data_IF_627411108652
#
_entry.id   IF_627411108652
#
_cell.length_a   1.000
_cell.length_b   1.000
_cell.length_c   1.000
_cell.angle_alpha   90.00
_cell.angle_beta   90.00
_cell.angle_gamma   90.00
#
_symmetry.space_group_name_H-M   'P 1'
#
loop_
_entity.id
_entity.type
_entity.pdbx_description
1 polymer ?
#
# COMPACT_ATOMS: atom_id res chain seq x y z
N UNK A 1 -29.54 50.21 -11.73
CA UNK A 1 -28.11 49.07 -12.47
C UNK A 1 -27.14 48.55 -11.94
N UNK A 2 -26.88 47.87 -10.88
CA UNK A 2 -25.89 47.40 -9.92
C UNK A 2 -25.29 45.94 -10.61
N UNK A 3 -24.78 46.24 -11.46
CA UNK A 3 -23.45 45.25 -11.87
C UNK A 3 -22.60 44.64 -10.98
N UNK A 4 -23.24 43.23 -10.78
CA UNK A 4 -22.68 42.48 -9.50
C UNK A 4 -21.35 41.66 -10.64
N UNK A 5 -20.30 42.52 -10.19
CA UNK A 5 -18.99 41.27 -10.86
C UNK A 5 -18.53 40.21 -9.73
N UNK A 6 -19.22 38.50 -10.33
CA UNK A 6 -18.42 38.15 -9.97
C UNK A 6 -16.98 38.08 -10.47
N UNK A 7 -16.14 38.08 -9.26
CA UNK A 7 -14.65 37.79 -9.77
C UNK A 7 -14.72 36.52 -9.68
N UNK A 8 -14.69 35.81 -11.22
CA UNK A 8 -14.29 34.56 -11.36
C UNK A 8 -12.24 34.85 -11.46
N UNK A 9 -12.38 34.71 -10.29
CA UNK A 9 -10.87 34.43 -9.85
C UNK A 9 -10.09 33.38 -10.31
N UNK A 10 -9.57 33.20 -11.42
CA UNK A 10 -8.68 31.81 -11.35
C UNK A 10 -8.08 30.74 -10.25
N UNK A 11 -7.66 31.51 -9.49
CA UNK A 11 -7.10 30.97 -7.89
C UNK A 11 -7.82 29.82 -7.30
N UNK A 12 -9.05 30.48 -7.32
CA UNK A 12 -10.47 29.54 -6.81
C UNK A 12 -10.39 28.34 -7.65
N UNK A 13 -10.46 27.87 -9.21
CA UNK A 13 -10.40 27.26 -9.79
C UNK A 13 -9.65 26.18 -9.29
N UNK A 14 -8.21 26.61 -9.82
CA UNK A 14 -6.73 26.06 -9.08
C UNK A 14 -6.97 25.06 -7.71
N UNK A 15 -6.87 25.79 -7.10
CA UNK A 15 -6.90 25.38 -5.42
C UNK A 15 -8.57 24.68 -5.25
N UNK A 16 -9.33 24.13 -6.03
CA UNK A 16 -10.21 23.55 -5.78
C UNK A 16 -10.08 22.26 -6.91
N UNK A 17 -8.91 22.17 -8.21
CA UNK A 17 -8.64 21.44 -8.78
C UNK A 17 -7.61 20.35 -7.79
N UNK A 18 -6.64 21.47 -7.32
CA UNK A 18 -5.62 20.83 -6.49
C UNK A 18 -5.75 19.53 -5.21
N UNK A 19 -6.61 20.23 -4.36
CA UNK A 19 -7.69 18.87 -3.84
C UNK A 19 -8.34 18.05 -3.67
N UNK A 20 -9.08 17.81 -4.81
CA UNK A 20 -9.33 16.79 -6.39
C UNK A 20 -7.92 16.13 -6.25
N UNK A 21 -7.12 16.15 -6.71
CA UNK A 21 -5.66 15.34 -6.25
C UNK A 21 -5.46 14.51 -5.56
N UNK A 22 -5.35 15.85 -4.68
CA UNK A 22 -4.51 15.10 -3.19
C UNK A 22 -5.17 14.28 -2.90
N UNK A 23 -7.06 14.02 -2.47
CA UNK A 23 -7.85 12.83 -2.17
C UNK A 23 -7.53 12.04 -3.17
N UNK A 24 -7.47 11.81 -4.45
CA UNK A 24 -7.31 10.34 -4.87
C UNK A 24 -5.91 9.72 -4.47
N UNK A 25 -5.02 10.81 -4.74
CA UNK A 25 -3.85 9.56 -3.89
C UNK A 25 -3.55 9.24 -2.74
N UNK A 26 -4.95 9.43 -1.86
CA UNK A 26 -5.28 8.67 -0.12
C UNK A 26 -5.84 7.72 -0.77
N UNK A 27 -6.73 7.51 -1.66
CA UNK A 27 -7.68 6.71 -1.78
C UNK A 27 -7.09 5.44 -3.25
N UNK A 28 -6.02 5.52 -3.35
CA UNK A 28 -5.13 4.68 -4.04
C UNK A 28 -4.94 3.28 -3.41
N UNK A 29 -4.67 2.07 -3.99
CA UNK A 29 -3.58 1.25 -4.08
C UNK A 29 -2.27 1.30 -3.93
N UNK A 30 -1.74 0.31 -3.21
CA UNK A 30 -0.23 0.43 -3.98
C UNK A 30 0.47 -0.19 -5.04
N UNK A 31 0.79 0.30 -5.53
CA UNK A 31 1.30 0.79 -7.18
C UNK A 31 1.99 -0.46 -7.83
N UNK A 32 3.03 -0.83 -6.51
CA UNK A 32 4.38 -1.30 -6.26
C UNK A 32 4.05 -2.22 -5.93
N UNK A 33 2.91 -3.03 -5.39
CA UNK A 33 2.33 -4.16 -4.74
C UNK A 33 3.01 -5.26 -5.20
N UNK A 34 2.93 -5.47 -6.48
CA UNK A 34 3.21 -6.83 -7.36
C UNK A 34 4.93 -7.11 -7.37
N UNK A 35 5.16 -5.59 -7.55
CA UNK A 35 6.93 -6.08 -7.86
C UNK A 35 7.87 -6.29 -6.52
N UNK A 36 7.22 -5.43 -5.56
CA UNK A 36 7.96 -5.30 -4.07
C UNK A 36 7.39 -7.06 -3.93
N UNK A 37 6.72 -7.55 -3.81
CA UNK A 37 6.36 -8.34 -3.16
C UNK A 37 7.31 -9.88 -3.84
N UNK A 38 7.83 -9.50 -5.30
CA UNK A 38 8.65 -10.63 -6.06
C UNK A 38 9.64 -10.37 -6.27
N UNK A 39 10.65 -9.17 -5.61
CA UNK A 39 11.79 -9.19 -5.27
C UNK A 39 12.21 -9.33 -3.71
N UNK A 40 11.20 -9.80 -2.87
CA UNK A 40 11.44 -10.52 -1.51
C UNK A 40 12.23 -11.63 -2.00
N UNK A 41 13.13 -12.31 -1.47
CA UNK A 41 14.22 -13.39 -1.96
C UNK A 41 14.11 -14.04 -0.30
N UNK A 42 13.81 -15.67 -0.45
CA UNK A 42 14.04 -16.27 0.66
C UNK A 42 15.31 -16.34 1.75
N UNK A 43 16.20 -15.36 1.40
CA UNK A 43 17.13 -15.08 2.18
C UNK A 43 17.52 -13.79 2.91
N UNK A 44 16.49 -13.03 2.48
CA UNK A 44 16.03 -12.01 3.25
C UNK A 44 15.97 -11.51 4.47
N UNK A 45 16.74 -10.65 5.49
CA UNK A 45 16.75 -10.83 6.61
C UNK A 45 15.41 -9.82 6.97
N UNK A 46 15.00 -9.79 8.14
CA UNK A 46 14.24 -8.71 8.61
C UNK A 46 14.46 -7.37 8.62
N UNK A 47 15.41 -7.26 9.31
CA UNK A 47 15.98 -5.79 8.45
C UNK A 47 16.34 -5.19 7.05
N UNK A 48 16.47 -6.41 5.55
CA UNK A 48 16.25 -5.72 4.51
C UNK A 48 14.76 -6.09 4.14
N UNK A 49 13.91 -7.14 4.87
CA UNK A 49 12.14 -6.80 5.05
C UNK A 49 11.89 -5.64 5.67
N UNK A 50 12.57 -4.32 6.45
CA UNK A 50 12.36 -3.26 7.36
C UNK A 50 12.15 -2.41 6.42
N UNK A 51 13.99 -2.28 5.84
CA UNK A 51 14.45 -1.36 4.58
C UNK A 51 13.49 -1.19 3.45
N UNK A 52 13.27 -2.45 2.84
CA UNK A 52 11.84 -2.57 1.59
C UNK A 52 11.00 -1.62 1.94
N UNK A 53 10.50 -1.68 3.11
CA UNK A 53 8.83 -0.95 3.91
C UNK A 53 9.23 0.55 3.62
N UNK A 54 10.35 1.16 4.19
CA UNK A 54 11.13 2.15 4.40
C UNK A 54 10.63 3.04 3.40
N UNK A 55 12.00 2.40 2.51
CA UNK A 55 12.06 2.93 0.74
C UNK A 55 10.78 2.68 0.00
N UNK A 56 10.06 1.96 0.31
CA UNK A 56 8.00 2.24 -0.54
C UNK A 56 7.00 3.04 0.64
N UNK A 57 7.59 3.28 1.34
CA UNK A 57 6.62 4.02 2.71
C UNK A 57 5.58 3.41 3.12
N UNK A 58 5.91 1.90 3.22
CA UNK A 58 4.80 1.23 3.94
C UNK A 58 5.42 0.72 5.10
N UNK A 59 4.30 0.29 6.20
CA UNK A 59 4.57 0.25 7.66
C UNK A 59 4.72 -1.34 7.74
N UNK A 60 5.81 -1.31 8.76
CA UNK A 60 6.51 -2.66 8.97
C UNK A 60 5.59 -3.56 10.46
N UNK A 61 5.57 -4.47 9.96
CA UNK A 61 4.73 -5.08 11.40
C UNK A 61 5.25 -6.63 11.75
N UNK A 62 5.84 -6.99 12.83
CA UNK A 62 6.50 -8.30 13.17
C UNK A 62 5.29 -8.53 14.01
N UNK A 63 4.59 -9.85 13.86
CA UNK A 63 4.33 -10.67 14.69
C UNK A 63 4.71 -12.13 15.01
N UNK A 64 5.24 -11.94 16.39
CA UNK A 64 6.25 -12.99 16.85
C UNK A 64 5.50 -14.11 16.88
N UNK A 65 3.76 -14.07 17.57
CA UNK A 65 2.94 -14.83 17.85
C UNK A 65 3.06 -16.15 16.55
N UNK A 66 2.66 -15.40 15.61
CA UNK A 66 2.17 -16.10 14.42
C UNK A 66 3.35 -16.14 13.62
N UNK A 67 4.25 -15.67 13.68
CA UNK A 67 5.78 -15.46 13.09
C UNK A 67 5.62 -15.49 11.67
N UNK A 68 4.91 -13.99 11.83
CA UNK A 68 4.42 -13.23 10.87
C UNK A 68 5.08 -12.02 10.64
N UNK A 69 5.63 -11.49 9.48
CA UNK A 69 6.07 -9.95 8.74
C UNK A 69 5.10 -9.67 8.15
N UNK A 70 4.20 -8.69 7.91
CA UNK A 70 3.77 -7.53 7.34
C UNK A 70 3.92 -6.44 7.11
N UNK A 71 4.40 -6.17 5.57
CA UNK A 71 4.82 -4.75 5.22
C UNK A 71 3.36 -4.29 4.22
N UNK A 72 2.42 -3.59 5.26
CA UNK A 72 1.64 -2.37 4.52
C UNK A 72 1.31 -1.06 3.99
N UNK A 73 0.31 -1.11 2.77
CA UNK A 73 0.75 0.47 2.54
C UNK A 73 -1.27 0.46 2.16
N UNK A 74 -1.60 1.62 2.40
CA UNK A 74 -3.33 1.75 2.28
C UNK A 74 -3.73 -0.10 3.07
N UNK A 75 -5.00 -0.28 2.03
CA UNK A 75 -5.51 -1.59 2.38
C UNK A 75 -4.65 -3.10 1.80
N UNK A 76 -3.53 -2.43 0.82
CA UNK A 76 -2.87 -3.51 0.34
C UNK A 76 -2.01 -4.43 1.62
N UNK A 77 -1.43 -5.43 1.66
CA UNK A 77 -0.45 -6.34 2.22
C UNK A 77 0.48 -7.43 1.91
N UNK A 78 1.82 -7.39 2.23
CA UNK A 78 2.82 -8.44 1.87
C UNK A 78 2.84 -8.97 3.07
N UNK A 79 2.73 -10.05 3.43
CA UNK A 79 2.54 -11.46 4.36
C UNK A 79 3.81 -12.09 4.28
N UNK A 80 5.05 -12.29 5.19
CA UNK A 80 5.69 -13.26 5.07
C UNK A 80 6.04 -13.67 6.69
N UNK A 81 5.74 -15.39 5.82
CA UNK A 81 6.10 -15.93 7.07
C UNK A 81 7.29 -16.74 7.37
N UNK A 82 7.81 -16.69 8.33
CA UNK A 82 9.38 -17.16 8.93
C UNK A 82 9.20 -18.54 9.87
N UNK A 83 9.96 -19.26 10.03
CA UNK A 83 10.18 -20.29 10.62
C UNK A 83 10.77 -20.12 12.05
N UNK A 84 11.17 -21.30 12.68
CA UNK A 84 10.97 -20.99 14.20
C UNK A 84 12.96 -20.83 14.10
N UNK A 85 13.92 -20.87 13.04
CA UNK A 85 15.04 -20.17 12.65
C UNK A 85 15.21 -18.62 11.97
N UNK A 86 13.63 -18.00 12.03
CA UNK A 86 13.42 -16.61 11.13
C UNK A 86 14.00 -17.04 9.70
N UNK A 87 13.99 -18.32 9.08
CA UNK A 87 14.08 -17.81 7.52
C UNK A 87 12.61 -17.73 7.19
N UNK A 88 12.83 -17.07 5.75
CA UNK A 88 11.59 -17.04 5.46
C UNK A 88 11.07 -18.02 4.32
N UNK A 89 9.84 -19.00 4.74
CA UNK A 89 9.16 -19.80 4.07
C UNK A 89 8.24 -19.79 3.02
N UNK A 90 7.42 -18.36 3.10
CA UNK A 90 6.39 -17.98 2.87
C UNK A 90 5.89 -16.74 2.43
N UNK A 91 5.71 -15.80 1.39
CA UNK A 91 5.69 -14.49 0.64
C UNK A 91 4.16 -14.70 0.21
N UNK A 92 3.52 -13.83 0.61
CA UNK A 92 2.17 -13.74 0.37
C UNK A 92 1.47 -12.22 0.07
N UNK A 93 0.63 -12.01 -0.46
CA UNK A 93 0.60 -10.44 -1.07
C UNK A 93 -1.48 -10.85 -0.98
N UNK A 94 -1.89 -9.58 -0.66
CA UNK A 94 -3.28 -9.33 -0.49
C UNK A 94 -3.38 -7.94 -1.23
N UNK A 95 -4.41 -7.84 -2.44
CA UNK A 95 -4.44 -6.39 -3.19
C UNK A 95 -5.77 -6.33 -3.15
N UNK A 96 -6.30 -4.91 -2.22
CA UNK A 96 -7.79 -4.46 -2.00
C UNK A 96 -8.03 -4.18 -3.61
N UNK A 97 -9.37 -4.34 -3.89
CA UNK A 97 -10.10 -3.65 -4.71
C UNK A 97 -11.01 -2.55 -4.54
N UNK A 98 -11.11 -1.74 -5.24
CA UNK A 98 -11.33 -0.08 -5.02
C UNK A 98 -12.80 0.05 -6.11
N UNK A 99 -13.85 0.29 -5.81
CA UNK A 99 -15.21 0.55 -6.66
C UNK A 99 -15.65 1.35 -5.81
N UNK A 100 -16.69 2.09 -7.01
CA UNK A 100 -17.62 3.10 -6.84
C UNK A 100 -17.10 4.72 -6.71
N UNK A 101 -15.81 4.80 -7.05
CA UNK A 101 -14.69 6.03 -6.87
C UNK A 101 -14.22 6.45 -5.37
N UNK A 102 -13.90 5.27 -4.93
CA UNK A 102 -13.02 5.06 -3.90
C UNK A 102 -14.35 4.53 -2.45
N UNK A 103 -15.37 4.44 -2.81
CA UNK A 103 -16.32 4.71 -1.47
C UNK A 103 -16.55 3.05 -0.82
N UNK A 104 -16.52 2.02 -2.03
CA UNK A 104 -16.27 1.18 -1.40
C UNK A 104 -14.83 0.02 -1.69
N UNK A 105 -14.06 -0.59 -0.61
CA UNK A 105 -13.13 -1.18 -0.57
C UNK A 105 -13.10 -2.74 0.05
N UNK A 106 -12.52 -3.80 -0.67
CA UNK A 106 -12.83 -4.80 -0.30
C UNK A 106 -11.24 -5.38 -0.49
N UNK A 107 -11.05 -6.62 0.43
CA UNK A 107 -9.98 -7.00 1.07
C UNK A 107 -9.68 -8.03 -0.37
N UNK A 108 -8.60 -7.99 -1.20
CA UNK A 108 -8.58 -8.89 -2.01
C UNK A 108 -8.14 -10.72 -1.22
N UNK A 109 -8.20 -11.36 -2.14
CA UNK A 109 -7.74 -12.72 -2.23
C UNK A 109 -6.20 -12.69 -1.70
N UNK A 110 -5.72 -13.72 -1.00
CA UNK A 110 -4.65 -14.37 -0.48
C UNK A 110 -3.80 -14.91 -1.69
N UNK A 111 -2.63 -14.18 -2.45
CA UNK A 111 -2.15 -14.82 -3.58
C UNK A 111 -0.66 -15.13 -2.87
N UNK A 112 -0.27 -16.30 -2.73
CA UNK A 112 0.94 -17.41 -2.16
C UNK A 112 1.97 -16.48 -3.84
N UNK A 113 3.20 -15.49 -3.70
CA UNK A 113 4.43 -15.14 -4.51
C UNK A 113 5.27 -16.38 -4.19
N UNK A 114 5.57 -16.44 -3.31
CA UNK A 114 6.75 -17.57 -3.47
C UNK A 114 6.05 -18.52 -2.06
N UNK A 115 6.89 -19.76 -2.12
CA UNK A 115 7.57 -20.92 -1.03
C UNK A 115 9.25 -20.90 -1.13
N UNK A 116 9.50 -20.63 -0.13
CA UNK A 116 11.02 -21.03 0.01
C UNK A 116 10.99 -22.40 1.10
N UNK A 117 10.86 -23.26 0.44
CA UNK A 117 11.23 -24.75 0.54
C UNK A 117 12.44 -25.17 0.81
#
# INVERSE_FOLDING_TARGET
MTKNKYLRSPLKTIIVSLSAVFLSACYSNWPELDTVAELIACDYSTNQLRDIAQKHGATHITDEASRTISLSKHDDAIAIVINSEREIVTVAKTKSTITMLGLQRQQGDVIVVRRCD
#
